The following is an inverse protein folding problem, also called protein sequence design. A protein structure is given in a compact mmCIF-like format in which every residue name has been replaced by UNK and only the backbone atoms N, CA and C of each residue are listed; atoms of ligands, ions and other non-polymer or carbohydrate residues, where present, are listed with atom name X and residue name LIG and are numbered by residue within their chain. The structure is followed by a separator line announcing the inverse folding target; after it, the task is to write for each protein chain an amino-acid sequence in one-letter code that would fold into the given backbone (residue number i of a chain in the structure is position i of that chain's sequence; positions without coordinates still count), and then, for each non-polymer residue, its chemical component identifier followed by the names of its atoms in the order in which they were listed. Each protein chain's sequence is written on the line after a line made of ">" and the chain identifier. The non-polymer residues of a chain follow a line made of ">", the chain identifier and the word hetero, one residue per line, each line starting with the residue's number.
data_IF_901005009598
#
_entry.id   IF_901005009598
#
_cell.length_a   1.000
_cell.length_b   1.000
_cell.length_c   1.000
_cell.angle_alpha   90.00
_cell.angle_beta   90.00
_cell.angle_gamma   90.00
#
_symmetry.space_group_name_H-M   'P 1'
#
loop_
_entity.id
_entity.type
_entity.pdbx_description
1 polymer ?
#
# COMPACT_ATOMS: atom_id res chain seq x y z
N UNK A 1 12.47 -16.48 17.07
CA UNK A 1 13.35 -16.31 16.05
C UNK A 1 14.45 -14.92 15.79
N UNK A 2 15.02 -13.75 16.56
CA UNK A 2 15.94 -12.15 15.95
C UNK A 2 16.85 -12.90 15.58
N UNK A 3 16.42 -12.09 14.36
CA UNK A 3 17.44 -11.85 13.15
C UNK A 3 17.66 -10.53 12.93
N UNK A 4 19.09 -9.72 12.47
CA UNK A 4 19.21 -8.52 12.27
C UNK A 4 18.83 -8.45 10.45
N UNK A 5 17.72 -8.05 10.25
CA UNK A 5 17.64 -7.41 8.96
C UNK A 5 18.37 -6.26 8.55
N UNK A 6 19.53 -6.73 7.73
CA UNK A 6 20.30 -5.51 7.11
C UNK A 6 19.89 -5.44 5.88
N UNK A 7 20.10 -4.03 5.45
CA UNK A 7 19.52 -3.23 4.27
C UNK A 7 20.95 -3.75 2.95
N UNK A 8 21.16 -5.15 2.81
CA UNK A 8 20.79 -5.03 1.21
C UNK A 8 19.54 -5.16 0.35
N UNK A 9 19.65 -5.00 -1.03
CA UNK A 9 18.94 -4.49 -1.79
C UNK A 9 17.68 -5.36 -2.23
N UNK A 10 16.84 -5.53 -1.28
CA UNK A 10 16.00 -6.53 -0.74
C UNK A 10 14.62 -5.74 -1.36
N UNK A 11 14.05 -6.12 -2.58
CA UNK A 11 13.13 -6.03 -2.87
C UNK A 11 11.58 -6.81 -2.47
N UNK A 12 11.01 -6.76 -1.98
CA UNK A 12 9.78 -7.19 -1.42
C UNK A 12 7.63 -6.94 -2.74
N UNK A 13 7.38 -8.00 -2.47
CA UNK A 13 6.23 -7.72 -3.28
C UNK A 13 5.36 -7.86 -2.41
N UNK A 14 4.27 -6.55 -2.24
CA UNK A 14 3.18 -6.64 -1.41
C UNK A 14 2.13 -6.68 -1.91
N UNK A 15 1.21 -8.03 -1.05
CA UNK A 15 -0.60 -7.49 -1.76
C UNK A 15 -1.10 -6.46 -1.51
N UNK A 16 -1.97 -6.48 -2.34
CA UNK A 16 -3.21 -5.09 -2.57
C UNK A 16 -3.99 -5.55 -1.19
N UNK A 17 -4.25 -5.08 -0.14
CA UNK A 17 -5.22 -5.10 0.87
C UNK A 17 -6.07 -5.14 0.13
N UNK A 18 -7.22 -3.89 -0.72
CA UNK A 18 -8.18 -3.68 -1.58
C UNK A 18 -8.88 -4.93 -1.88
N UNK A 19 -7.47 -5.66 -3.00
CA UNK A 19 -8.08 -6.61 -3.19
C UNK A 19 -8.39 -7.50 -2.81
N UNK A 20 -7.33 -8.48 -1.66
CA UNK A 20 -7.60 -9.40 -0.96
C UNK A 20 -8.51 -9.69 0.48
N UNK A 21 -8.17 -8.44 1.10
CA UNK A 21 -9.02 -8.19 2.40
C UNK A 21 -9.92 -7.80 2.46
N UNK A 22 -10.95 -7.86 3.53
CA UNK A 22 -12.26 -7.38 3.81
C UNK A 22 -11.86 -5.82 4.76
N UNK A 23 -13.03 -5.00 4.60
CA UNK A 23 -13.51 -3.91 6.04
C UNK A 23 -13.73 -4.56 7.14
N UNK A 24 -13.13 -3.75 7.93
CA UNK A 24 -14.07 -4.79 9.58
C UNK A 24 -15.49 -4.28 10.09
N UNK A 25 -15.88 -5.06 10.35
CA UNK A 25 -17.62 -4.91 10.18
C UNK A 25 -18.10 -3.38 11.34
N UNK A 26 -17.22 -3.01 12.04
CA UNK A 26 -18.26 -2.36 13.07
C UNK A 26 -17.91 -0.69 12.24
N UNK A 27 -16.60 -0.86 11.73
CA UNK A 27 -16.53 0.62 11.10
C UNK A 27 -16.34 0.88 9.39
N UNK A 28 -16.72 -0.28 9.05
CA UNK A 28 -16.33 -0.50 7.64
C UNK A 28 -15.46 0.17 7.11
N UNK A 29 -14.26 0.07 7.90
CA UNK A 29 -12.83 0.75 6.72
C UNK A 29 -11.97 -0.70 6.76
N UNK A 30 -10.74 -0.27 6.66
CA UNK A 30 -9.66 -1.19 6.00
C UNK A 30 -8.33 -0.20 5.84
N UNK A 31 -7.70 0.13 7.39
CA UNK A 31 -6.65 0.68 7.47
C UNK A 31 -5.49 -0.40 7.71
N UNK A 32 -3.98 0.13 7.88
CA UNK A 32 -3.16 -0.46 8.06
C UNK A 32 -3.30 -1.05 9.72
N UNK A 33 -4.07 -0.66 10.30
CA UNK A 33 -4.10 -1.32 11.62
C UNK A 33 -4.82 -2.56 12.19
N UNK A 34 -6.20 -2.13 11.00
CA UNK A 34 -7.11 -3.18 10.28
C UNK A 34 -6.50 -5.13 9.86
N UNK A 35 -5.79 -4.27 9.24
CA UNK A 35 -4.86 -5.62 8.23
C UNK A 35 -3.84 -6.38 9.08
N UNK A 36 -2.93 -5.14 10.54
CA UNK A 36 -2.06 -5.67 11.41
C UNK A 36 -3.32 -6.75 12.58
N UNK A 37 -3.98 -6.52 12.88
CA UNK A 37 -5.03 -6.53 13.99
C UNK A 37 -6.50 -7.31 13.81
N UNK A 38 -6.82 -6.91 12.89
CA UNK A 38 -8.60 -7.51 13.05
C UNK A 38 -8.62 -8.46 11.85
N UNK A 39 -7.51 -9.05 11.65
CA UNK A 39 -7.73 -9.99 10.34
C UNK A 39 -8.45 -9.63 9.18
N UNK A 40 -7.70 -8.18 8.32
CA UNK A 40 -7.86 -7.57 7.36
C UNK A 40 -7.66 -8.29 6.11
N UNK A 41 -6.81 -9.05 6.36
CA UNK A 41 -5.90 -9.03 4.88
C UNK A 41 -6.60 -10.71 4.63
N UNK A 42 -6.56 -11.09 3.22
CA UNK A 42 -6.10 -12.75 3.22
C UNK A 42 -7.46 -13.45 2.57
N UNK A 43 -8.45 -12.48 2.70
CA UNK A 43 -10.06 -13.29 3.17
C UNK A 43 -10.81 -13.43 1.61
N UNK A 44 -10.36 -12.74 0.61
CA UNK A 44 -10.57 -12.95 -0.97
C UNK A 44 -9.78 -13.30 -1.79
N UNK A 45 -9.70 -14.27 -3.14
CA UNK A 45 -9.23 -15.31 -3.72
C UNK A 45 -9.09 -14.02 -5.06
N UNK A 46 -8.16 -14.49 -6.17
CA UNK A 46 -8.22 -13.89 -7.50
C UNK A 46 -9.73 -14.44 -8.10
N UNK A 47 -10.57 -15.71 -7.93
CA UNK A 47 -11.38 -15.94 -8.70
C UNK A 47 -12.68 -15.20 -8.23
N UNK A 48 -12.44 -14.09 -7.26
CA UNK A 48 -13.80 -13.56 -6.52
C UNK A 48 -13.96 -11.76 -6.71
N UNK A 49 -12.99 -12.08 -8.19
CA UNK A 49 -12.73 -10.44 -8.83
C UNK A 49 -13.99 -10.24 -9.69
N UNK A 50 -14.90 -8.96 -10.02
CA UNK A 50 -16.40 -9.40 -10.77
C UNK A 50 -15.88 -8.34 -12.04
N UNK A 51 -14.76 -8.15 -12.22
CA UNK A 51 -14.53 -6.72 -13.20
C UNK A 51 -13.51 -7.39 -14.38
N UNK A 52 -13.31 -8.61 -14.42
CA UNK A 52 -11.90 -8.80 -15.11
C UNK A 52 -10.84 -8.73 -14.42
N UNK A 53 -10.36 -9.30 -14.39
CA UNK A 53 -8.71 -9.48 -13.49
C UNK A 53 -7.71 -8.30 -13.54
N UNK A 54 -7.76 -7.74 -15.21
CA UNK A 54 -6.89 -7.37 -16.37
C UNK A 54 -6.57 -6.24 -15.38
N UNK A 55 -6.94 -4.79 -14.87
CA UNK A 55 -6.87 -3.95 -14.56
C UNK A 55 -6.83 -3.62 -12.48
N UNK A 56 -7.04 -4.67 -11.87
CA UNK A 56 -6.87 -4.37 -10.79
C UNK A 56 -5.33 -4.76 -10.07
N UNK A 57 -4.30 -4.17 -9.28
CA UNK A 57 -3.24 -4.63 -9.27
C UNK A 57 -3.66 -5.46 -8.18
N UNK A 58 -2.99 -6.84 -8.02
CA UNK A 58 -2.67 -8.03 -7.08
C UNK A 58 -1.49 -7.50 -5.93
N UNK A 59 -0.45 -7.11 -6.64
CA UNK A 59 1.11 -7.22 -6.38
C UNK A 59 1.69 -5.99 -6.46
N UNK A 60 2.27 -5.29 -5.86
CA UNK A 60 3.22 -3.91 -5.95
C UNK A 60 4.69 -4.25 -5.52
N UNK A 61 5.96 -3.99 -5.94
CA UNK A 61 7.46 -3.81 -5.78
C UNK A 61 6.92 -2.65 -5.03
N UNK A 62 7.51 -3.18 -3.80
CA UNK A 62 8.10 -2.10 -2.96
C UNK A 62 9.49 -2.68 -1.97
N UNK A 63 10.49 -1.73 -1.46
CA UNK A 63 11.11 -1.35 -0.69
C UNK A 63 10.97 -2.37 0.65
N UNK A 64 11.73 -3.13 0.91
CA UNK A 64 11.71 -4.31 2.30
C UNK A 64 11.48 -3.56 3.01
N UNK A 65 12.99 -2.41 3.61
CA UNK A 65 13.22 -1.64 4.63
C UNK A 65 13.04 -0.82 4.55
N UNK A 66 12.55 0.46 4.96
CA UNK A 66 12.76 1.95 5.12
C UNK A 66 13.25 2.22 6.03
N UNK A 67 14.33 3.58 6.44
CA UNK A 67 14.89 4.18 7.20
C UNK A 67 15.60 3.57 8.07
N UNK A 68 16.77 4.32 8.30
CA UNK A 68 18.36 4.04 8.47
C UNK A 68 18.33 2.68 10.34
N UNK A 69 17.71 2.59 10.78
CA UNK A 69 17.29 1.87 12.67
C UNK A 69 17.21 0.73 12.03
N UNK A 70 18.09 -0.16 13.01
CA UNK A 70 17.81 -1.59 12.75
C UNK A 70 16.36 -1.75 13.88
N UNK A 71 15.60 -2.81 12.70
CA UNK A 71 14.05 -2.88 13.66
C UNK A 71 14.29 -4.14 13.31
N UNK A 72 13.50 -4.34 15.21
CA UNK A 72 13.45 -6.53 15.09
C UNK A 72 11.95 -6.30 15.21
N UNK A 73 11.99 -7.07 14.30
CA UNK A 73 9.93 -7.78 14.58
C UNK A 73 10.32 -8.87 15.54
N UNK A 74 8.91 -8.47 17.00
CA UNK A 74 8.73 -9.88 17.51
C UNK A 74 7.18 -9.83 17.49
N UNK A 75 6.65 -10.45 18.19
CA UNK A 75 5.31 -11.15 17.52
C UNK A 75 3.99 -9.97 17.39
N UNK A 76 3.80 -9.78 18.88
CA UNK A 76 3.28 -8.72 18.90
C UNK A 76 3.81 -6.67 18.53
N UNK A 77 4.94 -7.07 18.38
CA UNK A 77 5.77 -5.26 18.26
C UNK A 77 7.20 -5.35 17.46
N UNK A 78 7.41 -4.02 16.99
CA UNK A 78 8.80 -3.94 15.92
C UNK A 78 8.81 -3.14 17.02
N UNK A 79 10.27 -3.22 17.41
CA UNK A 79 11.56 -2.62 18.52
C UNK A 79 12.41 -1.79 17.35
N UNK A 80 13.15 -1.09 17.55
CA UNK A 80 13.81 -0.02 17.32
C UNK A 80 13.11 0.88 15.92
N UNK A 81 12.52 1.56 15.93
CA UNK A 81 11.45 2.23 14.57
C UNK A 81 11.53 3.47 15.50
N UNK A 82 11.54 4.31 14.46
CA UNK A 82 12.11 5.90 14.78
C UNK A 82 10.74 6.47 14.08
N UNK A 83 9.59 6.47 14.40
CA UNK A 83 8.22 7.21 14.00
C UNK A 83 7.88 6.65 12.87
N UNK A 84 7.70 7.01 11.69
CA UNK A 84 7.15 6.49 10.45
C UNK A 84 8.38 6.49 9.45
N UNK A 85 9.35 6.28 9.20
CA UNK A 85 10.60 6.47 8.35
C UNK A 85 10.90 5.12 8.56
N UNK A 86 11.12 4.40 9.56
CA UNK A 86 11.93 2.79 9.97
C UNK A 86 10.60 1.87 9.69
N UNK A 87 10.79 0.72 8.75
CA UNK A 87 9.85 -0.45 8.68
C UNK A 87 10.52 -1.04 7.81
N UNK A 88 9.73 -2.43 8.13
CA UNK A 88 9.73 -3.60 7.22
C UNK A 88 8.94 -3.83 6.36
N UNK A 89 8.57 -5.16 5.40
CA UNK A 89 7.79 -5.70 4.84
C UNK A 89 7.96 -6.95 4.59
N UNK A 90 7.46 -7.32 5.84
CA UNK A 90 7.27 -9.17 5.84
C UNK A 90 6.30 -9.29 5.19
N UNK A 91 6.15 -10.78 4.77
CA UNK A 91 4.91 -11.91 4.54
C UNK A 91 5.08 -12.16 6.29
N UNK A 92 3.59 -11.84 6.53
CA UNK A 92 3.04 -12.20 7.91
C UNK A 92 1.64 -12.74 7.85
N UNK A 93 1.24 -13.46 7.93
CA UNK A 93 -0.75 -12.79 8.54
C UNK A 93 -0.64 -12.59 10.18
N UNK A 94 -1.81 -11.72 10.44
CA UNK A 94 -1.80 -10.78 11.74
C UNK A 94 -0.71 -10.75 12.48
N UNK A 95 -1.07 -10.22 14.14
CA UNK A 95 -0.30 -10.45 15.04
C UNK A 95 0.77 -10.41 14.84
N UNK A 96 1.23 -8.89 14.24
CA UNK A 96 2.50 -8.20 14.00
C UNK A 96 2.03 -6.68 13.40
N UNK A 97 3.29 -5.93 14.43
CA UNK A 97 3.13 -4.38 14.23
C UNK A 97 2.76 -3.61 12.69
N UNK A 98 2.13 -2.87 12.39
CA UNK A 98 1.72 -2.14 11.20
C UNK A 98 3.16 -1.60 10.58
N UNK A 99 4.12 -1.63 11.19
CA UNK A 99 5.61 -0.92 10.61
C UNK A 99 6.20 -2.52 9.98
N UNK A 100 5.97 -3.82 10.12
CA UNK A 100 6.77 -5.05 10.00
C UNK A 100 5.93 -5.71 8.63
N UNK A 101 4.31 -5.06 8.34
CA UNK A 101 3.64 -5.90 7.88
C UNK A 101 4.05 -5.26 5.98
N UNK A 102 4.26 -6.10 5.04
CA UNK A 102 4.06 -6.14 3.49
C UNK A 102 2.75 -5.71 3.00
N UNK A 103 1.88 -4.81 2.64
CA UNK A 103 0.72 -5.17 2.13
C UNK A 103 1.11 -3.12 1.19
N UNK A 104 -0.03 -3.02 0.27
CA UNK A 104 -0.41 -1.59 0.27
C UNK A 104 -2.02 -1.65 -0.01
N UNK A 105 -2.36 -0.69 -0.36
CA UNK A 105 -3.65 0.06 -0.72
C UNK A 105 -4.99 0.49 0.62
N UNK A 106 -3.56 0.61 2.10
CA UNK A 106 -4.33 1.58 2.94
C UNK A 106 -4.01 2.85 3.22
N UNK A 107 -3.01 3.44 2.55
CA UNK A 107 -2.95 4.39 2.60
C UNK A 107 -3.25 5.54 1.57
N UNK A 108 -4.46 6.82 2.24
CA UNK A 108 -5.07 7.76 1.66
C UNK A 108 -4.51 8.95 0.75
N UNK A 109 -4.50 9.43 0.22
CA UNK A 109 -4.63 10.60 -0.77
C UNK A 109 -5.29 11.80 -0.80
N UNK A 110 -5.73 12.45 -0.26
CA UNK A 110 -6.81 13.62 -0.65
C UNK A 110 -6.62 14.19 -1.96
N UNK A 111 -7.45 14.70 -2.59
CA UNK A 111 -7.55 14.88 -4.00
C UNK A 111 -7.69 16.17 -4.21
N UNK A 112 -8.14 16.93 -2.64
CA UNK A 112 -8.89 18.15 -2.15
C UNK A 112 -7.42 18.86 -1.90
N UNK A 113 -6.51 18.74 -1.67
CA UNK A 113 -5.47 19.09 -0.77
C UNK A 113 -3.88 18.41 -1.22
N UNK A 114 -2.89 19.18 -0.95
CA UNK A 114 -1.83 18.64 -1.57
C UNK A 114 -0.66 17.99 -0.34
N UNK A 115 -0.98 18.70 1.06
CA UNK A 115 0.06 18.30 2.00
C UNK A 115 0.11 16.68 2.38
N UNK A 116 -0.95 16.02 1.81
CA UNK A 116 -0.60 14.68 1.79
C UNK A 116 -0.04 13.55 0.76
N UNK A 117 0.01 14.78 -0.59
CA UNK A 117 0.56 13.90 -1.71
C UNK A 117 1.36 13.00 -1.61
N UNK A 118 2.66 13.40 -0.73
CA UNK A 118 3.99 13.03 -0.43
C UNK A 118 4.05 11.48 0.64
N UNK A 119 2.97 11.74 1.68
CA UNK A 119 3.32 10.96 2.51
C UNK A 119 1.70 9.73 3.00
N UNK A 120 0.67 10.32 2.11
CA UNK A 120 -0.62 9.97 2.03
C UNK A 120 -1.28 9.72 3.89
N UNK A 121 -2.19 9.47 4.27
CA UNK A 121 -2.81 9.53 5.69
C UNK A 121 -3.38 7.83 6.05
N UNK A 122 -1.93 7.37 6.53
CA UNK A 122 -2.35 5.85 7.02
C UNK A 122 -3.55 5.79 7.88
N UNK A 123 -3.69 6.53 8.91
CA UNK A 123 -4.86 6.24 9.86
C UNK A 123 -5.93 6.99 9.17
N UNK A 124 -6.23 6.73 7.80
CA UNK A 124 -7.70 6.84 7.42
C UNK A 124 -8.17 5.61 6.63
N UNK A 125 -8.96 4.57 7.40
CA UNK A 125 -9.68 3.48 6.54
C UNK A 125 -10.31 3.67 5.64
N UNK A 126 -11.17 4.25 5.64
CA UNK A 126 -12.36 4.67 4.06
C UNK A 126 -11.46 4.71 2.74
N UNK A 127 -10.38 6.04 2.54
CA UNK A 127 -9.94 6.35 1.47
C UNK A 127 -10.84 7.62 0.85
N UNK A 128 -12.01 8.09 1.51
CA UNK A 128 -13.36 8.12 0.98
C UNK A 128 -13.10 9.26 0.84
N UNK A 129 -13.23 10.17 -0.24
CA UNK A 129 -13.40 11.51 -0.49
C UNK A 129 -14.38 12.08 -1.87
N UNK A 130 -14.58 13.62 -1.79
CA UNK A 130 -15.69 13.15 -2.78
C UNK A 130 -14.78 14.84 -3.65
N UNK A 131 -14.95 14.45 -5.02
CA UNK A 131 -14.12 15.66 -5.26
C UNK A 131 -15.36 16.07 -6.87
N UNK A 132 -15.53 17.19 -6.92
CA UNK A 132 -16.43 17.68 -8.19
C UNK A 132 -18.27 16.97 -8.02
N UNK A 133 -18.40 16.47 -7.13
CA UNK A 133 -19.74 15.70 -6.25
C UNK A 133 -19.59 14.55 -6.74
N UNK A 134 -18.21 13.81 -6.27
CA UNK A 134 -18.42 12.79 -6.95
C UNK A 134 -17.65 11.91 -5.50
N UNK A 135 -17.83 10.92 -4.98
CA UNK A 135 -17.48 10.04 -4.09
C UNK A 135 -16.52 8.78 -4.34
N UNK A 136 -15.16 8.75 -4.35
CA UNK A 136 -14.70 8.00 -4.34
C UNK A 136 -13.72 7.60 -3.79
N UNK A 137 -13.27 6.61 -3.71
CA UNK A 137 -11.86 5.88 -3.02
C UNK A 137 -10.27 6.37 -3.56
N UNK A 138 -9.69 6.88 -3.17
CA UNK A 138 -8.52 7.80 -3.27
C UNK A 138 -7.00 7.09 -2.41
N UNK A 139 -6.37 6.42 -2.89
CA UNK A 139 -5.49 5.71 -2.48
C UNK A 139 -4.03 6.42 -2.84
N UNK A 140 -2.68 6.27 -1.99
CA UNK A 140 -1.77 6.92 -2.28
C UNK A 140 -1.07 6.29 -3.29
N UNK A 141 -0.67 7.00 -4.56
CA UNK A 141 0.51 6.46 -5.77
C UNK A 141 2.04 6.32 -4.80
N UNK A 142 2.67 5.72 -5.69
CA UNK A 142 4.01 5.24 -5.82
C UNK A 142 4.51 6.77 -5.51
N UNK A 143 5.27 6.81 -3.80
CA UNK A 143 5.47 8.40 -4.34
C UNK A 143 7.70 8.31 -4.73
N UNK A 144 7.63 9.76 -4.60
CA UNK A 144 8.77 10.28 -5.16
C UNK A 144 9.76 9.54 -4.04
N UNK A 145 11.29 8.75 -5.15
CA UNK A 145 12.07 8.26 -4.25
C UNK A 145 12.84 9.45 -3.25
N UNK A 146 13.41 9.17 -2.06
CA UNK A 146 13.66 9.70 -1.08
C UNK A 146 15.08 9.29 -0.90
N UNK A 147 15.88 10.01 0.13
CA UNK A 147 16.77 9.33 0.92
C UNK A 147 16.06 8.51 2.19
N UNK A 148 16.55 7.54 2.65
CA UNK A 148 16.03 6.14 3.54
C UNK A 148 15.14 6.48 4.68
N UNK A 149 15.86 7.37 5.21
CA UNK A 149 15.43 8.21 6.58
C UNK A 149 14.43 9.28 6.09
N UNK A 150 13.84 9.42 5.23
CA UNK A 150 12.63 10.25 4.88
C UNK A 150 11.45 9.55 4.52
N UNK A 151 12.03 8.20 4.10
CA UNK A 151 10.65 7.13 3.26
C UNK A 151 9.98 6.60 4.33
N UNK A 152 8.14 6.95 4.05
CA UNK A 152 7.38 6.40 5.06
C UNK A 152 7.19 4.76 4.53
N UNK A 153 7.47 3.80 5.66
CA UNK A 153 6.97 2.50 5.65
C UNK A 153 5.67 2.38 4.90
N UNK A 154 4.65 2.50 4.86
CA UNK A 154 3.46 2.82 4.42
C UNK A 154 3.20 3.22 2.89
N UNK A 155 4.29 4.00 2.31
CA UNK A 155 4.08 4.42 0.92
C UNK A 155 5.04 3.29 -0.22
N UNK A 156 4.71 3.15 -1.21
CA UNK A 156 5.73 2.68 -2.20
C UNK A 156 6.34 3.22 -2.51
N UNK A 157 7.88 2.97 -2.70
CA UNK A 157 9.24 3.66 -3.27
C UNK A 157 9.35 3.13 -4.36
N UNK A 158 9.93 4.21 -5.86
CA UNK A 158 10.43 3.29 -6.90
C UNK A 158 11.83 2.80 -6.12
N UNK A 159 11.90 1.83 -6.64
CA UNK A 159 13.63 1.36 -6.51
C UNK A 159 14.22 1.19 -8.01
N UNK A 160 13.53 1.42 -9.16
CA UNK A 160 14.09 1.45 -10.51
C UNK A 160 14.47 3.37 -10.48
N UNK A 161 15.19 3.10 -11.53
CA UNK A 161 15.81 4.47 -12.65
C UNK A 161 14.21 4.67 -13.10
N UNK A 162 14.36 6.27 -13.08
CA UNK A 162 12.79 7.14 -14.07
C UNK A 162 11.69 6.49 -12.99
N UNK A 163 11.69 6.28 -11.57
CA UNK A 163 10.94 6.35 -10.94
C UNK A 163 9.57 5.21 -11.22
N UNK A 164 10.33 3.94 -11.33
CA UNK A 164 9.24 2.68 -12.04
C UNK A 164 8.82 2.16 -10.62
N UNK A 165 7.61 1.67 -10.20
CA UNK A 165 7.60 0.20 -10.20
C UNK A 165 6.64 -0.64 -10.59
N UNK A 166 7.53 -1.97 -10.19
CA UNK A 166 6.66 -3.27 -11.20
C UNK A 166 5.46 -3.68 -10.41
N UNK A 167 4.38 -3.94 -10.79
CA UNK A 167 3.01 -4.25 -10.82
C UNK A 167 2.27 -5.40 -11.04
N UNK A 168 2.21 -6.51 -10.25
CA UNK A 168 1.22 -7.49 -11.05
C UNK A 168 0.04 -7.03 -10.71
N UNK A 169 -0.75 -7.11 -12.11
CA UNK A 169 -2.48 -7.25 -12.16
C UNK A 169 -3.13 -8.71 -12.20
N UNK A 170 -4.01 -8.94 -12.49
CA UNK A 170 -4.97 -9.57 -12.03
C UNK A 170 -4.70 -11.02 -13.02
N UNK A 171 -5.15 -10.25 -14.28
CA UNK A 171 -5.23 -10.96 -15.26
C UNK A 171 -3.41 -12.02 -15.42
N UNK A 172 -1.96 -11.18 -14.37
CA UNK A 172 -0.99 -12.27 -14.50
C UNK A 172 0.24 -11.33 -15.27
N UNK A 173 -0.53 -10.22 -15.68
CA UNK A 173 0.31 -9.16 -16.61
C UNK A 173 0.94 -8.55 -16.03
N UNK A 174 2.22 -8.11 -15.87
CA UNK A 174 3.25 -7.24 -15.23
C UNK A 174 3.26 -6.27 -15.98
N UNK A 175 3.10 -4.60 -15.17
CA UNK A 175 3.21 -3.31 -16.08
C UNK A 175 4.16 -3.24 -14.80
N UNK A 176 5.18 -1.96 -15.45
CA UNK A 176 5.45 -0.62 -15.04
C UNK A 176 5.11 0.38 -15.06
N UNK A 177 4.70 1.21 -14.26
CA UNK A 177 3.99 2.23 -13.47
C UNK A 177 4.98 3.72 -13.01
N UNK A 178 5.00 4.30 -13.84
CA UNK A 178 5.78 5.50 -12.91
C UNK A 178 5.23 6.26 -11.52
N UNK A 179 5.88 6.75 -11.19
CA UNK A 179 5.48 7.71 -9.76
C UNK A 179 4.57 8.62 -10.15
N UNK A 180 4.76 9.10 -11.46
CA UNK A 180 3.79 10.35 -11.71
C UNK A 180 2.45 9.93 -12.67
N UNK A 181 2.25 8.76 -12.23
CA UNK A 181 0.65 8.13 -12.59
C UNK A 181 -0.30 9.14 -11.67
N UNK A 182 -1.57 9.02 -12.42
CA UNK A 182 -2.61 10.01 -12.35
C UNK A 182 -3.73 9.76 -11.25
N UNK A 183 -3.68 10.24 -9.95
CA UNK A 183 -4.39 9.78 -8.58
C UNK A 183 -5.42 8.73 -9.07
N UNK A 184 -6.65 9.16 -9.98
CA UNK A 184 -7.84 8.48 -10.20
C UNK A 184 -6.96 7.36 -10.45
N UNK A 185 -6.65 7.53 -12.03
CA UNK A 185 -6.21 6.69 -12.19
C UNK A 185 -5.34 5.33 -11.75
N UNK A 186 -4.33 5.37 -10.59
CA UNK A 186 -3.83 4.89 -9.34
C UNK A 186 -4.94 3.92 -8.87
N UNK A 187 -5.81 4.82 -8.45
CA UNK A 187 -6.30 4.84 -7.35
C UNK A 187 -7.88 3.64 -7.86
N UNK A 188 -8.16 3.74 -9.45
CA UNK A 188 -9.15 2.58 -10.30
C UNK A 188 -8.31 1.43 -10.22
N UNK A 189 -7.29 1.29 -10.64
CA UNK A 189 -6.14 -0.08 -10.43
C UNK A 189 -6.01 -0.63 -8.97
N UNK A 190 -6.13 0.10 -7.74
CA UNK A 190 -6.35 -0.75 -6.63
C UNK A 190 -7.37 -1.30 -6.28
N UNK A 191 -8.49 -0.99 -6.86
CA UNK A 191 -9.73 -1.82 -6.39
C UNK A 191 -10.31 -2.77 -7.25
N UNK A 192 -10.65 -3.71 -6.71
CA UNK A 192 -11.22 -5.11 -7.31
C UNK A 192 -12.33 -4.81 -7.92
N UNK A 193 -13.07 -3.59 -8.15
CA UNK A 193 -14.20 -3.11 -9.35
C UNK A 193 -13.71 -2.71 -10.43
N UNK A 194 -12.69 -2.30 -10.61
CA UNK A 194 -11.99 -1.88 -11.46
C UNK A 194 -12.77 -0.24 -11.72
N UNK A 195 -13.09 0.34 -10.80
CA UNK A 195 -13.99 1.75 -10.58
C UNK A 195 -13.15 2.62 -11.25
N UNK A 196 -13.42 2.61 -12.14
CA UNK A 196 -13.34 4.20 -12.82
C UNK A 196 -11.76 4.65 -13.54
N UNK A 197 -11.81 4.69 -14.78
CA UNK A 197 -11.76 5.70 -15.70
C UNK A 197 -12.53 6.41 -16.23
N UNK A 198 -13.38 7.41 -14.87
CA UNK A 198 -14.06 8.17 -15.83
C UNK A 198 -13.38 9.24 -16.23
N UNK A 199 -13.32 10.21 -17.71
CA UNK A 199 -12.66 10.66 -18.18
C UNK A 199 -12.54 12.20 -17.43
N UNK A 200 -10.99 12.50 -16.64
CA UNK A 200 -11.12 14.03 -16.55
C UNK A 200 -11.71 14.71 -17.39
N UNK A 201 -12.69 14.94 -17.09
CA UNK A 201 -13.58 16.46 -17.67
C UNK A 201 -12.42 17.49 -17.45
#
# INVERSE_FOLDING_TARGET
>A
MGGQLRPVSLTSYVPNARAFGKKVPQDQTQSVWNVAWDNASGEKKIGSFSDGTSNTIVEVEKPMITGDQVITGNAWATTGSMGKTDGANLWAKTDMAPEAQGFFGCNCNDPNVTWDDEEGQWWRGDCKFTVSGTTREYYQPPARNRPRDQQIIWNIYPIHTGGIVNALLGDGSVRSISNNIDLVTWSAMVTPSGGEPETAN
#
